data_IF_576901155186
#
_entry.id   IF_576901155186
#
_cell.length_a   1.000
_cell.length_b   1.000
_cell.length_c   1.000
_cell.angle_alpha   90.00
_cell.angle_beta   90.00
_cell.angle_gamma   90.00
#
_symmetry.space_group_name_H-M   'P 1'
#
loop_
_entity.id
_entity.type
_entity.pdbx_description
1 polymer ?
#
# COMPACT_ATOMS: atom_id res chain seq x y z
N UNK A 1 -25.68 25.10 -11.37
CA UNK A 1 -25.58 25.19 -10.09
C UNK A 1 -24.94 23.85 -9.65
N UNK A 2 -24.31 23.75 -8.56
CA UNK A 2 -23.81 23.08 -7.89
C UNK A 2 -24.50 22.34 -6.82
N UNK A 3 -25.03 20.75 -7.65
CA UNK A 3 -26.06 20.02 -6.50
C UNK A 3 -24.90 19.03 -5.48
N UNK A 4 -24.99 19.74 -4.13
CA UNK A 4 -24.65 18.94 -3.20
C UNK A 4 -25.24 17.41 -2.92
N UNK A 5 -24.72 16.30 -2.80
CA UNK A 5 -25.15 15.26 -2.30
C UNK A 5 -26.46 15.09 -0.97
N UNK A 6 -27.03 14.94 -0.44
CA UNK A 6 -27.69 14.82 1.14
C UNK A 6 -28.09 13.55 0.89
N UNK A 7 -28.70 13.38 2.22
CA UNK A 7 -29.01 11.98 2.56
C UNK A 7 -30.85 12.25 2.32
N UNK A 8 -31.39 11.46 2.09
CA UNK A 8 -33.31 12.14 1.58
C UNK A 8 -34.09 11.13 2.73
N UNK A 9 -33.19 10.30 3.06
CA UNK A 9 -33.73 9.36 3.78
C UNK A 9 -33.24 9.67 5.76
N UNK A 10 -32.74 10.58 5.93
CA UNK A 10 -32.06 11.32 7.21
C UNK A 10 -33.71 11.36 8.35
N UNK A 11 -33.19 10.35 9.14
CA UNK A 11 -34.32 10.58 10.22
C UNK A 11 -33.79 11.59 11.39
N UNK A 12 -34.23 12.57 12.02
CA UNK A 12 -33.45 13.47 13.38
C UNK A 12 -33.70 12.34 14.03
N UNK A 13 -32.41 12.22 15.06
CA UNK A 13 -32.54 11.27 15.83
C UNK A 13 -31.62 9.92 15.83
N UNK A 14 -31.84 9.51 14.88
CA UNK A 14 -31.09 9.03 14.37
C UNK A 14 -29.19 8.63 14.51
N UNK A 15 -29.33 7.46 14.89
CA UNK A 15 -27.67 6.92 15.83
C UNK A 15 -26.54 7.06 15.30
N UNK A 16 -26.21 8.02 15.57
CA UNK A 16 -24.71 8.72 14.64
C UNK A 16 -23.77 7.11 15.22
N UNK A 17 -22.85 7.33 13.61
CA UNK A 17 -21.46 5.69 13.71
C UNK A 17 -20.46 6.70 13.39
N UNK A 18 -19.71 6.04 13.91
CA UNK A 18 -18.15 5.99 13.63
C UNK A 18 -17.75 5.70 12.29
N UNK A 19 -17.61 5.81 11.36
CA UNK A 19 -16.88 5.09 10.42
C UNK A 19 -15.31 5.00 9.84
N UNK A 20 -14.78 3.69 9.86
CA UNK A 20 -13.20 3.69 9.44
C UNK A 20 -13.69 3.12 7.64
N UNK A 21 -12.79 3.61 7.57
CA UNK A 21 -12.50 3.63 6.09
C UNK A 21 -10.93 3.14 5.91
N UNK A 22 -10.98 2.22 4.96
CA UNK A 22 -9.45 1.37 4.88
C UNK A 22 -9.35 1.72 3.68
N UNK A 23 -7.78 2.41 3.34
CA UNK A 23 -7.92 2.03 2.09
C UNK A 23 -6.48 1.52 1.60
N UNK A 24 -6.23 0.98 0.02
CA UNK A 24 -5.22 0.73 -0.52
C UNK A 24 -5.26 1.09 -2.02
N UNK A 25 -3.80 0.83 -2.77
CA UNK A 25 -3.76 1.65 -4.18
C UNK A 25 -4.96 0.95 -5.26
N UNK A 26 -5.14 -0.54 -5.05
CA UNK A 26 -6.29 -0.94 -5.88
C UNK A 26 -5.72 -2.08 -6.73
N UNK A 27 -6.46 -2.51 -7.54
CA UNK A 27 -6.00 -3.39 -8.52
C UNK A 27 -7.38 -3.64 -9.62
N UNK A 28 -6.90 -4.20 -10.62
CA UNK A 28 -7.56 -4.32 -11.99
C UNK A 28 -8.92 -5.79 -11.52
N UNK A 29 -10.45 -5.23 -11.86
CA UNK A 29 -10.97 -6.11 -11.64
C UNK A 29 -11.13 -7.80 -12.31
N UNK A 30 -10.54 -7.66 -13.45
CA UNK A 30 -9.54 -9.31 -14.11
C UNK A 30 -8.67 -8.93 -14.68
N UNK A 31 -7.31 -10.15 -14.56
CA UNK A 31 -5.83 -10.21 -15.11
C UNK A 31 -6.35 -10.00 -16.78
N UNK A 32 -7.16 -9.23 -17.50
CA UNK A 32 -7.57 -9.14 -18.59
C UNK A 32 -6.83 -7.60 -19.46
N UNK A 33 -6.59 -7.61 -20.50
CA UNK A 33 -6.16 -6.22 -21.47
C UNK A 33 -7.16 -5.38 -21.26
N UNK A 34 -8.59 -5.20 -21.17
CA UNK A 34 -10.07 -4.65 -21.14
C UNK A 34 -9.11 -3.80 -19.82
N UNK A 35 -9.60 -4.69 -18.41
CA UNK A 35 -9.88 -4.05 -17.15
C UNK A 35 -8.50 -3.64 -17.01
N UNK A 36 -7.18 -3.61 -17.35
CA UNK A 36 -5.75 -3.20 -17.10
C UNK A 36 -5.86 -2.02 -17.84
N UNK A 37 -6.34 -2.31 -18.99
CA UNK A 37 -6.63 -0.29 -19.56
C UNK A 37 -7.54 0.58 -18.72
N UNK A 38 -8.77 -0.14 -18.17
CA UNK A 38 -9.51 0.68 -17.21
C UNK A 38 -8.31 1.33 -16.33
N UNK A 39 -8.51 0.33 -15.39
CA UNK A 39 -6.94 0.55 -14.02
C UNK A 39 -5.78 1.59 -14.13
N UNK A 40 -5.27 1.14 -14.90
CA UNK A 40 -4.20 1.76 -16.15
C UNK A 40 -4.40 3.27 -16.00
N UNK A 41 -5.28 3.67 -16.78
CA UNK A 41 -6.04 4.88 -17.30
C UNK A 41 -6.66 5.65 -15.82
N UNK A 42 -6.81 5.10 -15.01
CA UNK A 42 -7.06 5.60 -13.71
C UNK A 42 -5.62 6.29 -13.18
N UNK A 43 -4.98 5.00 -12.71
CA UNK A 43 -3.89 5.31 -11.87
C UNK A 43 -2.96 6.23 -12.57
N UNK A 44 -2.69 6.41 -13.91
CA UNK A 44 -1.69 7.54 -14.62
C UNK A 44 -2.09 8.30 -14.92
N UNK A 45 -3.42 8.59 -14.83
CA UNK A 45 -3.85 10.21 -14.87
C UNK A 45 -4.72 10.67 -13.57
N UNK A 46 -3.61 10.08 -12.64
CA UNK A 46 -3.60 11.00 -11.12
C UNK A 46 -2.16 11.94 -11.32
N UNK A 47 -2.52 13.26 -11.44
CA UNK A 47 -1.34 14.57 -11.03
C UNK A 47 -0.55 13.84 -10.13
N UNK A 48 -0.90 13.14 -8.75
CA UNK A 48 0.04 12.34 -8.10
C UNK A 48 1.25 11.61 -8.44
N UNK A 49 0.58 11.13 -9.03
CA UNK A 49 1.31 9.53 -9.42
C UNK A 49 2.28 10.43 -10.91
N UNK A 50 2.06 11.32 -11.50
CA UNK A 50 2.28 11.30 -12.97
C UNK A 50 2.25 12.64 -12.70
N UNK A 51 3.52 13.22 -12.35
CA UNK A 51 3.43 15.33 -12.32
C UNK A 51 3.91 15.70 -13.56
N UNK A 52 3.60 15.54 -14.66
CA UNK A 52 3.53 16.07 -15.99
C UNK A 52 2.42 16.80 -16.49
N UNK A 53 2.65 18.01 -17.51
CA UNK A 53 1.59 18.87 -17.91
C UNK A 53 0.42 18.37 -18.49
N UNK A 54 -0.45 17.74 -18.33
CA UNK A 54 -1.74 17.08 -17.91
C UNK A 54 -2.34 17.12 -19.30
N UNK A 55 -2.08 18.17 -20.15
CA UNK A 55 -2.88 17.76 -21.64
C UNK A 55 -1.31 16.98 -22.30
N UNK A 56 -0.18 17.36 -22.02
CA UNK A 56 0.47 15.97 -23.02
C UNK A 56 0.65 15.00 -22.41
N UNK A 57 0.60 14.71 -21.02
CA UNK A 57 0.72 13.52 -20.62
C UNK A 57 -0.76 12.64 -20.85
N UNK A 58 -1.90 13.42 -21.03
CA UNK A 58 -2.83 12.35 -21.65
C UNK A 58 -3.10 11.87 -23.17
N UNK A 59 -2.03 12.49 -23.79
CA UNK A 59 -2.55 12.11 -25.05
C UNK A 59 -1.02 11.12 -24.92
N UNK A 60 0.33 11.55 -24.50
CA UNK A 60 0.90 10.21 -24.37
C UNK A 60 0.64 8.98 -23.64
N UNK A 61 -0.35 8.81 -22.45
CA UNK A 61 -1.29 8.01 -21.85
C UNK A 61 -1.87 7.56 -23.14
N UNK A 62 -2.80 7.51 -23.52
CA UNK A 62 -3.55 7.67 -24.20
C UNK A 62 -3.39 6.76 -25.92
N UNK A 63 -2.82 7.58 -26.44
CA UNK A 63 -2.41 7.10 -27.72
C UNK A 63 -1.22 5.87 -27.40
N UNK A 64 0.07 5.91 -26.58
CA UNK A 64 0.83 5.65 -26.41
C UNK A 64 0.80 4.34 -25.02
N UNK A 65 0.71 4.62 -23.88
CA UNK A 65 0.99 3.76 -22.79
C UNK A 65 -0.46 2.89 -22.62
N UNK A 66 -1.31 3.05 -23.00
CA UNK A 66 -2.82 2.27 -23.01
C UNK A 66 -3.14 1.50 -23.99
N UNK A 67 -2.32 1.39 -25.16
CA UNK A 67 -2.14 0.43 -25.95
C UNK A 67 -1.34 -0.62 -26.23
N UNK A 68 -0.14 -0.09 -25.22
CA UNK A 68 0.89 -1.60 -24.94
C UNK A 68 0.97 -2.23 -23.73
N UNK A 69 1.31 -0.99 -22.76
CA UNK A 69 0.74 -1.98 -21.29
C UNK A 69 0.25 -3.01 -20.47
N UNK A 70 -1.07 -2.62 -21.11
CA UNK A 70 -1.80 -3.24 -20.85
C UNK A 70 -1.99 -4.45 -20.90
N UNK A 71 -1.32 -5.07 -22.03
CA UNK A 71 -1.23 -6.73 -22.69
C UNK A 71 0.12 -7.15 -21.59
N UNK A 72 0.92 -6.44 -21.39
CA UNK A 72 2.16 -6.69 -20.78
C UNK A 72 1.69 -7.03 -19.31
N UNK A 73 0.78 -5.70 -18.68
CA UNK A 73 0.72 -5.86 -17.05
C UNK A 73 -0.44 -6.77 -17.03
N UNK A 74 -1.26 -6.97 -18.44
CA UNK A 74 -2.62 -8.58 -17.96
C UNK A 74 -1.62 -9.82 -17.95
N UNK A 75 -0.57 -10.17 -18.79
CA UNK A 75 0.09 -11.52 -18.16
C UNK A 75 0.86 -11.53 -17.09
N UNK A 76 1.71 -10.63 -16.93
CA UNK A 76 2.43 -10.24 -15.21
C UNK A 76 1.15 -10.63 -13.96
N UNK A 77 -0.09 -10.20 -13.73
CA UNK A 77 -1.45 -10.20 -13.12
C UNK A 77 -1.78 -11.40 -13.48
N UNK A 78 -2.27 -12.30 -14.28
CA UNK A 78 -2.08 -13.74 -14.63
C UNK A 78 -1.22 -14.57 -13.68
N UNK A 79 0.22 -14.36 -13.56
CA UNK A 79 0.78 -15.37 -12.66
C UNK A 79 0.25 -15.05 -11.52
N UNK A 80 -0.25 -13.87 -10.94
CA UNK A 80 -0.37 -13.84 -9.51
C UNK A 80 -1.93 -14.32 -9.08
N UNK A 81 -2.94 -13.97 -10.36
CA UNK A 81 -4.43 -14.28 -10.36
C UNK A 81 -4.72 -15.50 -9.23
N UNK A 82 -5.42 -15.52 -8.41
CA UNK A 82 -5.76 -16.40 -7.30
C UNK A 82 -7.48 -16.72 -7.79
N UNK A 83 -7.58 -17.94 -7.19
CA UNK A 83 -9.24 -18.20 -7.79
C UNK A 83 -10.52 -17.41 -6.87
N UNK A 84 -9.55 -16.68 -5.44
CA UNK A 84 -10.27 -15.27 -4.99
C UNK A 84 -10.20 -14.21 -5.24
N UNK A 85 -9.52 -14.00 -6.96
CA UNK A 85 -9.35 -12.53 -7.62
C UNK A 85 -7.40 -12.50 -7.22
N UNK A 86 -7.60 -11.07 -7.32
CA UNK A 86 -6.46 -10.47 -6.73
C UNK A 86 -6.04 -10.40 -5.71
N UNK A 87 -4.97 -10.97 -5.03
CA UNK A 87 -4.12 -11.06 -3.70
C UNK A 87 -4.19 -9.79 -3.08
N UNK A 88 -4.02 -8.73 -3.34
CA UNK A 88 -4.42 -7.40 -2.56
C UNK A 88 -5.27 -6.98 -2.42
N UNK A 89 -6.63 -7.52 -3.25
CA UNK A 89 -8.03 -7.44 -2.96
C UNK A 89 -8.58 -8.53 -2.01
N UNK A 90 -8.24 -9.38 -2.05
CA UNK A 90 -8.46 -11.20 -1.17
C UNK A 90 -8.11 -10.47 0.40
N UNK A 91 -6.86 -10.13 0.80
CA UNK A 91 -6.06 -10.07 1.65
C UNK A 91 -6.30 -8.78 2.16
N UNK A 92 -6.52 -7.64 1.41
CA UNK A 92 -7.58 -6.47 1.78
C UNK A 92 -9.07 -6.34 2.98
N UNK A 93 -9.80 -7.80 1.92
CA UNK A 93 -10.65 -8.26 2.52
C UNK A 93 -11.09 -8.94 3.81
N UNK A 94 -9.76 -9.75 3.78
CA UNK A 94 -9.23 -10.04 5.13
C UNK A 94 -8.83 -9.65 6.39
N UNK A 95 -7.81 -8.73 5.80
CA UNK A 95 -7.82 -7.92 7.14
C UNK A 95 -8.92 -6.68 7.67
N UNK A 96 -9.68 -6.14 6.96
CA UNK A 96 -11.48 -5.67 6.85
C UNK A 96 -11.92 -6.47 7.93
N UNK A 97 -12.14 -7.85 7.62
CA UNK A 97 -13.02 -8.79 8.18
C UNK A 97 -12.08 -8.89 9.60
N UNK A 98 -10.86 -9.35 9.78
CA UNK A 98 -10.26 -9.64 11.51
C UNK A 98 -10.48 -8.11 12.08
N UNK A 99 -10.45 -6.94 11.74
CA UNK A 99 -10.22 -6.01 12.47
C UNK A 99 -11.57 -5.37 12.72
N UNK A 100 -12.77 -5.87 11.88
CA UNK A 100 -13.91 -5.54 12.10
C UNK A 100 -14.35 -6.44 13.16
N UNK A 101 -13.63 -7.92 13.14
CA UNK A 101 -14.02 -8.82 14.29
C UNK A 101 -13.86 -8.15 15.66
N UNK A 102 -12.44 -7.14 15.75
CA UNK A 102 -11.77 -7.11 17.28
C UNK A 102 -12.37 -5.74 17.69
N UNK A 103 -13.33 -5.56 16.87
CA UNK A 103 -14.87 -4.29 17.74
C UNK A 103 -16.01 -4.87 17.99
N UNK A 104 -16.43 -5.89 17.37
CA UNK A 104 -17.59 -5.71 16.98
C UNK A 104 -18.24 -6.63 18.62
N UNK A 105 -17.48 -7.23 19.45
CA UNK A 105 -17.83 -7.58 20.48
C UNK A 105 -18.50 -6.75 21.70
N UNK A 106 -17.82 -5.03 21.10
CA UNK A 106 -17.23 -4.01 22.52
C UNK A 106 -18.56 -2.75 21.98
N UNK A 107 -18.25 -2.69 20.22
CA UNK A 107 -19.05 -1.32 19.74
C UNK A 107 -20.25 -1.73 18.76
N UNK A 108 -21.34 -1.67 18.50
CA UNK A 108 -22.30 -1.75 17.20
C UNK A 108 -22.27 -0.01 16.86
N UNK A 109 -21.32 0.41 17.64
CA UNK A 109 -21.36 2.08 16.71
C UNK A 109 -20.01 2.28 16.06
N UNK A 110 -19.45 1.63 15.72
CA UNK A 110 -18.17 1.68 14.85
C UNK A 110 -18.67 0.54 13.21
N UNK A 111 -18.13 1.25 12.14
CA UNK A 111 -18.75 0.44 11.41
C UNK A 111 -17.47 1.05 10.35
N UNK A 112 -17.48 -0.33 9.67
CA UNK A 112 -15.74 -0.49 8.57
C UNK A 112 -16.50 -0.36 6.94
N UNK A 113 -15.38 -0.10 6.17
CA UNK A 113 -15.66 -0.10 4.74
C UNK A 113 -13.99 -0.47 4.29
N UNK A 114 -13.62 -1.27 3.42
CA UNK A 114 -12.39 -0.74 2.59
C UNK A 114 -12.65 -0.09 0.80
N UNK A 115 -12.05 0.70 0.52
CA UNK A 115 -12.02 1.41 -0.43
C UNK A 115 -10.69 1.57 -1.27
N UNK A 116 -10.94 1.20 -2.56
CA UNK A 116 -9.36 1.16 -3.70
C UNK A 116 -9.28 2.90 -3.82
N UNK A 117 -8.47 3.00 -4.31
CA UNK A 117 -7.96 4.32 -4.89
C UNK A 117 -7.89 4.30 -6.39
N UNK A 118 -7.94 3.26 -7.00
CA UNK A 118 -8.17 2.68 -7.93
C UNK A 118 -8.69 1.72 -8.23
N UNK A 119 -9.81 1.32 -9.28
CA UNK A 119 -10.52 0.40 -9.67
C UNK A 119 -11.43 0.01 -8.41
N UNK A 120 -12.02 -1.15 -8.03
CA UNK A 120 -13.05 -1.38 -7.10
C UNK A 120 -12.81 -2.59 -5.99
N UNK A 121 -13.33 -2.51 -4.54
CA UNK A 121 -14.48 -1.47 -5.02
C UNK A 121 -13.61 0.10 -4.40
N UNK A 122 -14.66 1.32 -4.83
CA UNK A 122 -13.81 2.30 -5.03
C UNK A 122 -13.99 3.11 -3.64
N UNK A 123 -13.30 3.83 -3.22
CA UNK A 123 -13.32 5.14 -2.21
C UNK A 123 -14.81 5.76 -2.44
N UNK A 124 -14.96 6.40 -3.54
CA UNK A 124 -16.47 6.99 -3.78
C UNK A 124 -16.96 6.24 -2.91
N UNK A 125 -17.33 4.71 -3.50
CA UNK A 125 -18.81 3.84 -3.43
C UNK A 125 -18.40 3.29 -1.96
N UNK A 126 -17.46 3.61 -0.94
CA UNK A 126 -17.29 3.14 0.19
C UNK A 126 -17.52 4.22 1.18
N UNK A 127 -17.27 5.45 0.62
CA UNK A 127 -17.81 6.72 1.32
C UNK A 127 -19.37 6.64 1.48
N UNK A 128 -19.76 6.44 0.13
CA UNK A 128 -21.70 6.06 0.02
C UNK A 128 -21.66 5.00 1.12
N UNK A 129 -21.38 4.15 0.95
CA UNK A 129 -22.22 2.78 2.58
C UNK A 129 -21.91 3.91 3.54
N UNK A 130 -21.03 4.31 3.76
CA UNK A 130 -20.62 4.88 5.09
C UNK A 130 -22.11 6.18 5.64
N UNK A 131 -21.85 6.66 4.36
CA UNK A 131 -22.74 7.53 4.48
C UNK A 131 -24.35 7.11 4.99
N UNK A 132 -24.68 6.04 4.44
CA UNK A 132 -26.19 5.37 3.84
C UNK A 132 -25.96 4.62 5.67
N UNK A 133 -25.35 4.81 6.47
CA UNK A 133 -24.74 4.19 7.38
C UNK A 133 -24.70 4.78 8.76
N UNK A 134 -25.16 6.52 8.33
CA UNK A 134 -25.07 7.36 9.27
C UNK A 134 -24.02 7.66 10.25
N UNK A 135 -22.73 7.67 9.37
CA UNK A 135 -21.71 7.60 9.85
C UNK A 135 -21.56 9.43 9.78
N UNK A 136 -20.95 9.93 11.47
CA UNK A 136 -20.79 11.33 11.34
C UNK A 136 -19.72 11.55 11.79
N UNK A 137 -18.65 10.56 12.20
CA UNK A 137 -16.77 10.74 12.43
C UNK A 137 -16.70 9.52 11.29
N UNK A 138 -15.54 10.22 11.00
CA UNK A 138 -14.66 9.49 9.54
C UNK A 138 -13.46 9.49 10.10
N UNK A 139 -12.83 8.28 10.19
CA UNK A 139 -11.19 7.61 10.36
C UNK A 139 -11.16 7.40 8.74
N UNK A 140 -9.99 7.86 8.51
CA UNK A 140 -9.58 7.35 7.49
C UNK A 140 -8.40 6.84 7.40
N UNK A 141 -7.67 5.82 7.16
CA UNK A 141 -6.52 4.71 7.14
C UNK A 141 -6.17 4.21 6.02
N UNK A 142 -5.36 4.59 5.34
CA UNK A 142 -4.86 4.21 4.38
C UNK A 142 -3.29 3.43 4.54
N UNK A 143 -3.38 2.16 3.99
CA UNK A 143 -2.67 1.04 4.68
C UNK A 143 -1.12 0.94 3.58
N UNK A 144 -0.52 2.57 3.84
CA UNK A 144 0.97 2.62 3.78
C UNK A 144 1.71 3.39 4.60
N UNK A 145 2.69 2.71 5.01
CA UNK A 145 3.34 3.00 6.72
C UNK A 145 3.84 3.68 6.25
N UNK A 146 4.80 4.42 5.39
CA UNK A 146 5.71 5.54 5.27
C UNK A 146 4.70 6.64 4.30
N UNK A 147 4.32 7.81 4.53
CA UNK A 147 3.58 8.56 3.52
C UNK A 147 4.61 8.49 2.25
N UNK A 148 3.86 8.96 1.72
CA UNK A 148 4.16 9.27 -0.08
C UNK A 148 3.01 10.09 -0.59
N UNK A 149 3.28 10.96 -1.98
CA UNK A 149 2.61 12.09 -2.42
C UNK A 149 1.33 11.29 -3.41
N UNK A 150 2.84 9.98 -3.64
CA UNK A 150 1.57 9.57 -4.78
C UNK A 150 0.78 8.50 -4.47
N UNK A 151 0.75 8.28 -2.82
CA UNK A 151 -0.18 6.83 -2.57
C UNK A 151 -0.93 7.38 -1.14
N UNK A 152 -0.81 8.19 -0.05
CA UNK A 152 -1.21 8.63 0.92
C UNK A 152 -1.84 10.23 0.67
N UNK A 153 -1.33 11.06 0.17
CA UNK A 153 -1.61 12.18 -0.73
C UNK A 153 -2.64 11.91 -1.83
N UNK A 154 -2.74 11.00 -2.59
CA UNK A 154 -3.55 10.88 -3.77
C UNK A 154 -4.91 10.49 -3.17
N UNK A 155 -4.83 9.19 -1.93
CA UNK A 155 -5.91 8.87 -1.18
C UNK A 155 -6.35 9.91 -0.86
N UNK A 156 -5.53 10.41 -0.11
CA UNK A 156 -6.46 12.05 0.51
C UNK A 156 -7.45 12.99 -0.15
N UNK A 157 -6.70 13.21 -1.33
CA UNK A 157 -7.52 14.04 -2.51
C UNK A 157 -8.44 13.36 -2.94
N UNK A 158 -8.48 11.84 -3.26
CA UNK A 158 -9.92 11.25 -3.29
C UNK A 158 -10.85 11.60 -2.37
N UNK A 159 -10.77 11.10 -1.22
CA UNK A 159 -11.55 11.38 -0.33
C UNK A 159 -12.37 12.76 0.01
N UNK A 160 -11.34 13.56 -0.34
CA UNK A 160 -11.75 15.01 -0.06
C UNK A 160 -12.44 15.61 -0.79
N UNK A 161 -12.28 15.23 -2.48
CA UNK A 161 -12.92 15.43 -3.44
C UNK A 161 -14.27 14.62 -3.57
N UNK A 162 -14.57 13.57 -2.80
CA UNK A 162 -15.85 12.96 -2.71
C UNK A 162 -16.33 13.73 -1.96
N UNK A 163 -16.01 14.08 -0.32
CA UNK A 163 -16.72 14.46 1.10
C UNK A 163 -17.10 16.61 0.42
N UNK A 164 -16.19 16.73 -0.56
CA UNK A 164 -16.94 18.67 -1.03
C UNK A 164 -18.21 18.35 -1.60
N UNK A 165 -18.66 17.24 -2.28
CA UNK A 165 -19.75 17.30 -2.62
C UNK A 165 -20.70 17.15 -1.78
N UNK A 166 -20.64 16.60 -0.64
CA UNK A 166 -21.48 16.23 0.27
C UNK A 166 -22.45 17.32 0.72
N UNK A 167 -23.48 17.19 1.36
CA UNK A 167 -24.20 18.37 2.05
C UNK A 167 -24.11 18.69 3.52
N UNK A 168 -23.60 17.39 3.84
CA UNK A 168 -23.22 17.39 5.68
C UNK A 168 -21.96 16.10 5.69
N UNK A 169 -20.86 17.12 5.58
CA UNK A 169 -19.53 16.70 5.85
C UNK A 169 -19.21 15.87 7.37
N UNK A 170 -18.68 14.37 7.26
CA UNK A 170 -18.51 14.03 8.62
C UNK A 170 -17.62 14.88 9.49
N UNK A 171 -17.25 14.91 10.81
CA UNK A 171 -16.13 15.24 11.48
C UNK A 171 -14.77 13.97 10.59
N UNK A 172 -13.70 14.61 10.23
CA UNK A 172 -12.77 13.63 9.69
C UNK A 172 -11.49 13.57 10.02
N UNK A 173 -10.99 12.57 10.63
CA UNK A 173 -9.43 12.63 10.99
C UNK A 173 -8.91 11.53 9.91
N UNK A 174 -7.61 11.42 9.41
CA UNK A 174 -6.86 11.04 8.60
C UNK A 174 -5.81 10.46 9.05
N UNK A 175 -5.33 9.10 8.67
CA UNK A 175 -3.67 8.71 9.50
C UNK A 175 -3.08 8.73 8.64
N UNK A 176 -1.55 9.59 8.53
CA UNK A 176 -0.72 10.18 7.32
C UNK A 176 0.18 9.29 7.16
N UNK A 177 0.86 8.61 8.54
CA UNK A 177 1.37 7.98 8.39
C UNK A 177 1.85 6.62 9.52
N UNK A 178 2.40 5.65 9.57
CA UNK A 178 2.74 4.96 10.95
C UNK A 178 3.77 4.06 10.92
N UNK A 179 4.79 4.55 9.77
CA UNK A 179 5.93 3.85 9.84
C UNK A 179 6.84 3.73 10.68
N UNK A 180 7.15 4.21 11.82
CA UNK A 180 7.90 4.12 13.36
C UNK A 180 7.05 4.03 14.48
N UNK A 181 5.55 3.03 14.49
CA UNK A 181 4.90 2.98 15.33
C UNK A 181 5.63 1.18 15.73
N UNK A 182 5.97 1.40 17.50
CA UNK A 182 6.68 0.30 17.97
C UNK A 182 6.04 -1.14 17.78
N UNK A 183 4.67 -1.33 17.70
CA UNK A 183 3.84 -2.09 17.16
C UNK A 183 4.51 -2.70 15.77
N UNK A 184 4.20 -1.76 14.74
CA UNK A 184 4.56 -1.76 13.42
C UNK A 184 5.67 -2.60 13.38
N UNK A 185 7.00 -2.04 13.65
CA UNK A 185 8.31 -1.93 13.64
C UNK A 185 8.75 -3.95 14.63
N UNK A 186 8.00 -4.44 16.00
CA UNK A 186 7.63 -5.66 16.04
C UNK A 186 7.10 -6.47 15.42
N UNK A 187 5.89 -5.87 14.68
CA UNK A 187 5.50 -6.76 13.89
C UNK A 187 6.48 -7.30 12.56
N UNK A 188 7.42 -6.34 11.95
CA UNK A 188 7.88 -6.90 11.10
C UNK A 188 8.88 -7.81 11.33
N UNK A 189 9.74 -7.23 12.11
CA UNK A 189 10.68 -7.88 13.03
C UNK A 189 10.59 -9.39 13.62
N UNK A 190 9.14 -9.81 14.33
CA UNK A 190 8.44 -10.61 14.36
C UNK A 190 8.32 -11.93 13.05
N UNK A 191 7.64 -11.29 12.17
CA UNK A 191 7.55 -11.80 10.55
C UNK A 191 9.01 -12.45 10.39
N UNK A 192 9.74 -11.63 10.02
CA UNK A 192 11.50 -11.79 9.71
C UNK A 192 11.48 -13.11 10.70
N UNK A 193 11.59 -12.88 11.82
CA UNK A 193 12.32 -13.87 12.85
C UNK A 193 11.35 -15.27 12.76
N UNK A 194 10.32 -15.20 12.64
CA UNK A 194 9.44 -16.38 12.58
C UNK A 194 9.92 -17.20 10.97
N UNK A 195 9.79 -16.34 9.79
CA UNK A 195 10.71 -16.65 8.33
C UNK A 195 12.10 -17.44 8.92
N UNK A 196 13.41 -16.79 9.37
CA UNK A 196 14.49 -17.25 9.48
C UNK A 196 14.04 -18.81 10.48
N UNK A 197 12.97 -19.10 11.53
CA UNK A 197 12.86 -20.20 11.93
C UNK A 197 12.83 -21.64 10.96
N UNK A 198 12.43 -20.95 10.04
CA UNK A 198 12.09 -22.20 9.06
C UNK A 198 13.30 -22.36 7.32
N UNK A 199 13.78 -21.20 7.28
CA UNK A 199 14.63 -20.86 6.18
C UNK A 199 16.49 -20.89 6.44
N UNK A 200 16.27 -20.33 8.04
CA UNK A 200 17.61 -19.99 8.44
C UNK A 200 17.65 -18.18 8.19
N UNK A 201 19.10 -17.81 8.74
CA UNK A 201 19.09 -16.85 8.86
C UNK A 201 20.22 -16.46 7.60
N UNK A 202 19.67 -15.27 6.58
CA UNK A 202 20.73 -15.13 5.65
C UNK A 202 22.12 -14.17 5.95
N UNK A 203 23.03 -14.20 4.83
CA UNK A 203 24.38 -13.06 4.59
C UNK A 203 23.66 -12.13 4.70
N UNK A 204 22.47 -11.29 3.94
CA UNK A 204 21.94 -9.90 3.98
C UNK A 204 20.50 -10.15 4.08
N UNK A 205 20.15 -9.42 4.56
CA UNK A 205 18.33 -8.97 4.40
C UNK A 205 18.29 -7.74 3.36
N UNK A 206 17.17 -7.94 2.92
CA UNK A 206 17.09 -6.45 1.93
C UNK A 206 15.86 -6.02 2.16
N UNK A 207 15.67 -4.63 2.39
CA UNK A 207 14.55 -4.06 2.86
C UNK A 207 14.27 -3.03 1.60
N UNK A 208 13.64 -3.58 0.37
CA UNK A 208 12.77 -3.05 -1.03
C UNK A 208 11.74 -1.94 -0.81
N UNK A 209 11.88 -0.86 -0.56
CA UNK A 209 10.91 -0.32 -0.94
C UNK A 209 10.36 0.31 -2.45
N UNK A 210 8.70 0.68 -2.90
CA UNK A 210 8.41 1.14 -4.15
C UNK A 210 9.23 2.21 -4.25
N UNK A 211 9.99 2.47 -5.62
CA UNK A 211 10.99 3.76 -5.27
C UNK A 211 10.09 4.99 -6.11
N UNK A 212 10.10 6.26 -5.86
CA UNK A 212 9.90 6.70 -6.85
C UNK A 212 10.61 7.86 -7.41
N UNK A 213 10.66 9.14 -8.25
CA UNK A 213 11.49 9.87 -8.89
C UNK A 213 12.20 11.01 -7.97
N UNK A 214 13.41 10.88 -8.23
CA UNK A 214 14.66 11.38 -6.98
C UNK A 214 13.76 13.04 -6.75
N UNK A 215 13.16 14.11 -7.97
CA UNK A 215 12.81 14.81 -7.63
C UNK A 215 11.80 14.87 -6.70
N UNK A 216 10.70 14.13 -6.41
CA UNK A 216 10.12 14.02 -5.22
C UNK A 216 10.52 14.48 -4.13
N UNK A 217 11.85 13.67 -3.62
CA UNK A 217 12.14 13.96 -2.23
C UNK A 217 12.74 15.15 -2.12
N UNK A 218 13.53 15.82 -3.28
CA UNK A 218 13.79 16.95 -3.63
C UNK A 218 12.90 18.40 -3.23
N UNK A 219 11.69 17.76 -3.44
CA UNK A 219 10.60 18.80 -3.73
C UNK A 219 9.84 18.77 -2.33
N UNK A 220 10.42 18.12 -1.58
CA UNK A 220 10.05 17.70 0.06
C UNK A 220 9.30 16.78 0.38
N UNK A 221 9.25 15.51 -0.62
CA UNK A 221 8.32 14.23 -0.24
C UNK A 221 9.06 13.33 1.06
N UNK A 222 8.98 13.41 1.83
CA UNK A 222 9.60 12.62 3.78
C UNK A 222 9.58 11.58 2.77
N UNK A 223 9.21 10.54 1.79
CA UNK A 223 8.98 9.15 1.46
C UNK A 223 10.45 8.23 1.95
N UNK A 224 11.34 8.75 1.12
CA UNK A 224 12.94 8.51 1.14
C UNK A 224 13.32 7.78 2.65
N UNK A 225 13.05 9.24 3.57
CA UNK A 225 13.56 9.55 5.01
C UNK A 225 12.61 8.25 5.92
N UNK A 226 11.55 8.07 5.35
CA UNK A 226 10.61 7.22 6.49
C UNK A 226 10.72 5.95 5.94
N UNK A 227 11.62 5.29 4.20
CA UNK A 227 11.40 4.09 4.33
C UNK A 227 12.79 3.92 4.80
N UNK A 228 14.09 4.45 5.08
CA UNK A 228 15.37 4.73 5.84
C UNK A 228 14.99 4.78 7.54
N UNK A 229 14.11 5.49 7.89
CA UNK A 229 13.80 5.27 9.53
C UNK A 229 13.06 3.94 9.65
N UNK A 230 12.19 2.99 8.84
CA UNK A 230 11.72 1.86 9.38
C UNK A 230 13.02 0.93 9.38
N UNK A 231 13.51 1.02 8.23
CA UNK A 231 14.46 0.18 8.06
C UNK A 231 15.53 -0.25 9.57
N UNK A 232 15.79 1.14 9.75
CA UNK A 232 17.07 1.43 10.46
C UNK A 232 16.37 0.74 11.81
N UNK A 233 15.32 1.33 12.22
CA UNK A 233 14.31 0.47 13.31
C UNK A 233 14.35 -1.22 13.73
N UNK A 234 13.55 -1.28 12.49
CA UNK A 234 13.75 -2.90 12.26
C UNK A 234 15.60 -3.40 12.68
N UNK A 235 16.15 -2.71 12.15
CA UNK A 235 17.86 -3.17 12.66
C UNK A 235 18.08 -2.73 14.06
N UNK A 236 17.80 -2.17 14.63
CA UNK A 236 17.77 -1.52 16.09
C UNK A 236 17.07 -2.55 17.08
N UNK A 237 15.79 -2.99 16.69
CA UNK A 237 14.86 -3.88 17.14
C UNK A 237 15.55 -5.48 17.02
N UNK A 238 16.36 -5.70 16.32
CA UNK A 238 16.34 -7.17 16.09
C UNK A 238 18.24 -7.24 16.15
N UNK A 239 18.86 -5.99 16.82
CA UNK A 239 20.41 -6.08 16.75
C UNK A 239 21.37 -6.35 15.72
N UNK A 240 20.78 -6.00 14.29
CA UNK A 240 21.21 -6.96 13.49
C UNK A 240 22.65 -5.37 12.90
N UNK A 241 23.87 -6.08 12.67
CA UNK A 241 24.93 -4.98 11.96
C UNK A 241 24.51 -4.20 10.48
N UNK A 242 25.58 -3.35 10.17
CA UNK A 242 25.08 -2.65 9.02
C UNK A 242 25.52 -3.43 7.78
N UNK A 243 26.22 -4.40 7.83
CA UNK A 243 26.56 -5.30 7.50
C UNK A 243 25.19 -6.15 6.92
N UNK A 244 24.27 -6.71 7.72
CA UNK A 244 23.55 -7.65 7.70
C UNK A 244 22.40 -7.04 6.96
N UNK A 245 22.12 -5.61 7.17
CA UNK A 245 21.15 -5.23 6.25
C UNK A 245 20.87 -4.40 5.05
N UNK A 246 19.80 -3.96 4.34
CA UNK A 246 20.26 -3.36 3.43
C UNK A 246 19.33 -2.34 2.88
N UNK A 247 19.13 -0.89 2.81
CA UNK A 247 17.69 0.01 2.24
C UNK A 247 17.86 -0.32 0.13
N UNK A 248 16.61 -0.37 -0.12
CA UNK A 248 16.63 -0.61 -1.80
C UNK A 248 15.68 0.06 -2.14
N UNK A 249 15.81 0.42 -3.47
CA UNK A 249 14.36 1.11 -4.07
C UNK A 249 13.66 0.33 -5.42
N UNK A 250 12.54 -0.52 -5.70
CA UNK A 250 12.41 -1.43 -6.69
C UNK A 250 11.50 -1.08 -7.53
N UNK A 251 11.11 -1.41 -8.96
CA UNK A 251 10.15 -0.92 -9.89
C UNK A 251 10.21 0.86 -10.35
N UNK A 252 11.74 0.63 -11.17
CA UNK A 252 12.33 2.29 -11.97
C UNK A 252 11.45 1.94 -13.15
N UNK A 253 10.47 3.75 -13.22
CA UNK A 253 10.42 3.26 -14.42
C UNK A 253 10.92 4.15 -15.03
N UNK A 254 11.24 4.26 -16.85
CA UNK A 254 11.49 5.61 -17.42
C UNK A 254 13.26 5.95 -17.16
N UNK A 255 13.18 6.90 -17.91
CA UNK A 255 14.58 7.83 -17.84
C UNK A 255 15.02 8.67 -16.69
N UNK A 256 14.11 8.94 -15.80
CA UNK A 256 14.33 10.03 -15.13
C UNK A 256 15.39 9.12 -13.92
N UNK A 257 16.07 9.92 -13.35
CA UNK A 257 16.62 9.12 -11.65
C UNK A 257 15.49 9.07 -10.71
N UNK A 258 15.46 8.06 -10.01
CA UNK A 258 14.73 7.76 -8.80
C UNK A 258 15.29 7.50 -7.53
N UNK A 259 14.91 7.23 -6.71
CA UNK A 259 15.65 6.64 -5.52
C UNK A 259 16.75 5.79 -5.14
N UNK A 260 18.19 5.44 -5.14
CA UNK A 260 18.62 4.68 -4.96
C UNK A 260 18.97 4.21 -3.49
N UNK A 261 19.76 3.12 -3.38
CA UNK A 261 20.02 1.98 -4.64
C UNK A 261 19.32 1.30 -5.24
N UNK A 262 19.09 1.15 -6.87
CA UNK A 262 17.94 0.43 -7.69
C UNK A 262 18.23 -1.50 -6.69
N UNK A 263 17.00 -1.70 -6.56
CA UNK A 263 17.25 -3.32 -6.38
C UNK A 263 17.38 -4.35 -7.25
N UNK A 264 16.82 -4.06 -8.61
CA UNK A 264 17.60 -4.93 -9.23
C UNK A 264 19.24 -5.17 -9.75
N UNK A 265 19.52 -3.38 -9.47
CA UNK A 265 21.07 -3.37 -9.85
C UNK A 265 21.38 -3.80 -8.40
N UNK A 266 21.85 -3.57 -7.62
CA UNK A 266 21.99 -3.99 -6.00
C UNK A 266 22.00 -5.88 -6.10
N UNK A 267 21.06 -6.57 -6.23
CA UNK A 267 20.70 -8.04 -6.28
C UNK A 267 22.11 -8.42 -7.75
N UNK A 268 22.30 -7.52 -8.89
CA UNK A 268 23.55 -8.29 -10.07
C UNK A 268 24.41 -8.07 -9.21
N UNK A 269 25.08 -7.05 -7.83
CA UNK A 269 26.52 -7.20 -7.71
C UNK A 269 26.58 -7.85 -6.49
N UNK A 270 25.46 -7.96 -5.50
CA UNK A 270 25.66 -8.79 -4.55
C UNK A 270 26.70 -10.02 -4.22
N UNK A 271 26.08 -11.07 -5.51
CA UNK A 271 27.01 -12.27 -5.25
C UNK A 271 28.41 -11.78 -6.07
N UNK A 272 28.92 -10.87 -7.07
CA UNK A 272 30.30 -10.60 -7.07
C UNK A 272 31.22 -10.11 -6.18
N UNK A 273 30.25 -9.52 -5.05
CA UNK A 273 30.77 -9.42 -3.70
C UNK A 273 30.73 -10.77 -2.78
N UNK A 274 30.45 -11.47 -3.17
CA UNK A 274 30.72 -12.79 -2.15
C UNK A 274 29.25 -13.36 -1.67
N UNK A 275 27.90 -12.01 -1.84
CA UNK A 275 26.87 -11.97 -0.81
C UNK A 275 25.82 -13.31 -1.71
N UNK A 276 25.86 -14.83 -1.27
CA UNK A 276 25.24 -15.07 -2.55
C UNK A 276 24.09 -15.95 -1.53
N UNK A 277 23.49 -15.35 -0.19
CA UNK A 277 22.65 -15.83 0.51
C UNK A 277 21.87 -14.71 0.81
N UNK A 278 20.37 -14.21 0.66
CA UNK A 278 19.77 -13.65 0.80
C UNK A 278 18.23 -13.11 1.17
N UNK A 279 17.65 -12.44 1.83
CA UNK A 279 16.18 -12.45 2.01
C UNK A 279 15.77 -10.99 1.65
N UNK A 280 14.66 -11.13 0.86
CA UNK A 280 14.32 -10.04 0.54
C UNK A 280 12.59 -9.34 1.22
N UNK A 281 12.61 -8.41 1.46
CA UNK A 281 11.46 -7.85 2.16
C UNK A 281 10.71 -6.63 1.86
N UNK A 282 9.38 -6.60 1.88
CA UNK A 282 9.22 -5.33 1.15
C UNK A 282 7.99 -4.36 2.24
N UNK A 283 8.40 -3.77 3.27
CA UNK A 283 7.56 -2.98 4.49
C UNK A 283 6.79 -1.62 3.60
N UNK A 284 6.93 -1.72 3.00
CA UNK A 284 6.29 -0.61 2.17
C UNK A 284 4.85 -0.69 2.05
N UNK A 285 4.55 -2.56 1.91
CA UNK A 285 3.60 -2.73 1.14
C UNK A 285 2.40 -3.37 2.73
N UNK A 286 1.40 -3.16 2.51
CA UNK A 286 0.66 -4.20 3.99
C UNK A 286 0.25 -5.37 3.46
N UNK A 287 -0.07 -5.54 2.27
CA UNK A 287 -0.61 -7.00 1.45
C UNK A 287 0.00 -7.04 0.56
N UNK A 288 0.57 -8.42 0.32
CA UNK A 288 1.23 -8.68 -1.52
C UNK A 288 0.47 -8.52 -2.22
N UNK A 289 1.38 -7.73 -3.32
CA UNK A 289 0.70 -7.49 -4.65
C UNK A 289 1.11 -8.03 -6.00
N UNK A 290 1.22 -7.30 -6.83
CA UNK A 290 1.82 -7.65 -8.49
C UNK A 290 3.78 -7.39 -8.04
N UNK A 291 3.55 -6.43 -7.25
CA UNK A 291 5.47 -5.53 -6.79
C UNK A 291 6.08 -6.61 -6.12
N UNK A 292 5.13 -7.10 -5.49
CA UNK A 292 5.99 -8.14 -4.35
C UNK A 292 5.78 -9.39 -5.06
N UNK A 293 4.75 -9.91 -5.52
CA UNK A 293 4.86 -11.71 -6.18
C UNK A 293 5.58 -11.68 -7.69
N UNK A 294 5.10 -10.67 -8.26
CA UNK A 294 6.02 -10.79 -9.42
C UNK A 294 7.36 -10.48 -9.93
N UNK A 295 7.68 -9.00 -9.21
CA UNK A 295 8.73 -8.30 -9.40
C UNK A 295 9.82 -8.47 -8.09
N UNK A 296 9.32 -8.95 -6.84
CA UNK A 296 10.27 -9.16 -5.75
C UNK A 296 10.29 -10.63 -5.64
N UNK A 297 9.30 -11.65 -5.80
CA UNK A 297 9.84 -13.39 -5.67
C UNK A 297 10.26 -13.95 -6.84
N UNK A 298 9.54 -13.91 -8.61
CA UNK A 298 9.82 -14.04 -9.48
C UNK A 298 10.97 -13.38 -9.90
N UNK A 299 10.77 -11.78 -10.75
CA UNK A 299 11.86 -11.45 -11.10
C UNK A 299 13.45 -10.87 -10.95
N UNK A 300 13.02 -10.21 -9.51
CA UNK A 300 14.37 -10.23 -8.90
C UNK A 300 15.36 -11.08 -8.76
N UNK A 301 14.31 -12.38 -8.31
CA UNK A 301 15.21 -14.12 -7.74
C UNK A 301 15.81 -14.21 -9.14
N UNK A 302 15.58 -14.00 -10.04
CA UNK A 302 16.37 -14.30 -11.50
C UNK A 302 17.04 -13.65 -11.55
N UNK A 303 17.07 -12.32 -11.50
CA UNK A 303 18.46 -11.18 -11.78
C UNK A 303 19.58 -11.67 -10.56
N UNK A 304 19.04 -12.16 -9.09
CA UNK A 304 20.29 -12.62 -8.11
C UNK A 304 20.85 -13.86 -8.81
N UNK A 305 20.31 -15.16 -8.95
CA UNK A 305 20.37 -15.65 -9.23
C UNK A 305 21.30 -16.02 -10.58
N UNK A 306 20.76 -15.51 -11.62
CA UNK A 306 21.95 -14.90 -12.61
C UNK A 306 23.34 -14.87 -12.64
N UNK A 307 23.10 -13.88 -11.73
CA UNK A 307 24.39 -13.11 -11.14
C UNK A 307 25.40 -13.88 -10.54
N UNK A 308 24.75 -15.37 -10.04
CA UNK A 308 25.82 -16.17 -9.07
C UNK A 308 25.28 -16.22 -7.91
N UNK A 309 23.95 -15.92 -7.41
CA UNK A 309 23.43 -16.17 -6.17
C UNK A 309 23.38 -17.73 -5.67
N UNK A 310 23.05 -17.81 -4.44
CA UNK A 310 22.56 -19.17 -4.37
C UNK A 310 21.61 -19.79 -3.47
N UNK A 311 21.34 -18.47 -2.96
CA UNK A 311 20.11 -18.95 -1.79
C UNK A 311 18.90 -17.58 -2.07
N UNK A 312 18.09 -17.01 -2.42
CA UNK A 312 17.02 -16.34 -2.32
C UNK A 312 15.47 -16.43 -1.96
N UNK A 313 15.34 -15.89 -1.19
CA UNK A 313 13.66 -15.85 -0.39
C UNK A 313 13.32 -14.81 -0.30
N UNK A 314 11.99 -14.53 -0.84
CA UNK A 314 11.39 -13.41 -0.56
C UNK A 314 10.80 -13.84 0.92
N UNK A 315 10.28 -12.55 1.80
CA UNK A 315 9.74 -13.02 3.05
C UNK A 315 8.42 -12.29 2.58
N UNK A 316 7.08 -12.99 2.94
CA UNK A 316 5.61 -12.18 2.63
C UNK A 316 5.35 -10.79 3.06
N UNK A 317 4.67 -10.15 2.66
CA UNK A 317 4.20 -9.00 3.77
C UNK A 317 3.40 -9.54 4.57
N UNK A 318 3.21 -8.90 5.49
CA UNK A 318 2.14 -8.80 6.80
C UNK A 318 1.38 -9.57 6.77
N UNK A 319 0.53 -9.13 5.49
CA UNK A 319 -0.87 -9.67 5.32
C UNK A 319 -1.80 -9.29 6.24
N UNK A 320 -2.64 -10.37 6.75
CA UNK A 320 -3.58 -10.47 7.50
C UNK A 320 -3.16 -11.39 8.70
N UNK A 321 -1.74 -11.37 8.79
CA UNK A 321 -1.25 -11.88 10.34
C UNK A 321 -1.73 -11.05 11.32
N UNK A 322 -1.93 -11.65 13.01
CA UNK A 322 -2.43 -11.41 13.81
C UNK A 322 -1.60 -10.12 13.83
N UNK A 323 -0.30 -9.92 14.31
CA UNK A 323 0.84 -9.15 14.38
C UNK A 323 0.26 -7.90 14.05
N UNK A 324 -0.17 -7.91 12.67
CA UNK A 324 -0.56 -6.61 11.34
C UNK A 324 -1.78 -6.05 12.22
N UNK A 325 -2.65 -7.17 11.98
CA UNK A 325 -4.24 -6.39 12.66
C UNK A 325 -4.24 -6.08 13.75
N UNK A 326 -3.31 -6.05 15.02
CA UNK A 326 -3.14 -5.98 15.63
C UNK A 326 -2.44 -4.01 16.18
N UNK A 327 -1.72 -3.98 15.20
CA UNK A 327 -0.77 -2.73 14.52
C UNK A 327 -2.72 -1.68 14.05
N UNK A 328 -3.19 -1.95 12.98
CA UNK A 328 -4.21 -1.49 12.60
C UNK A 328 -5.35 -1.20 14.08
N UNK A 329 -5.90 -2.28 14.87
CA UNK A 329 -6.76 -2.16 15.90
C UNK A 329 -6.11 -0.87 16.57
N UNK A 330 -4.91 -0.91 16.85
CA UNK A 330 -4.48 -0.31 18.00
C UNK A 330 -4.10 1.53 17.58
N UNK A 331 -4.17 1.53 16.45
CA UNK A 331 -3.91 2.94 15.29
C UNK A 331 -5.25 3.24 15.15
N UNK A 332 -6.39 2.28 14.87
CA UNK A 332 -8.02 2.95 15.23
C UNK A 332 -8.51 3.46 16.46
N UNK A 333 -7.70 2.66 17.58
CA UNK A 333 -8.62 3.36 19.09
C UNK A 333 -6.99 4.50 19.42
N UNK A 334 -6.35 4.94 18.77
CA UNK A 334 -5.69 5.87 18.77
C UNK A 334 -6.32 7.32 18.66
N UNK A 335 -7.00 7.15 17.42
CA UNK A 335 -7.24 7.95 16.44
C UNK A 335 -8.75 8.27 16.57
N UNK A 336 -9.32 7.43 17.26
CA UNK A 336 -11.11 8.04 17.39
C UNK A 336 -11.15 7.72 19.22
N UNK A 337 -10.02 7.83 20.02
CA UNK A 337 -9.81 8.64 21.03
C UNK A 337 -10.60 10.28 21.01
N UNK A 338 -11.87 10.36 22.36
CA UNK A 338 -12.53 11.16 22.18
C UNK A 338 -14.13 11.40 21.17
N UNK A 339 -13.99 10.43 20.95
CA UNK A 339 -15.30 9.86 19.92
C UNK A 339 -15.96 9.43 20.96
N UNK A 340 -17.38 9.54 21.00
CA UNK A 340 -18.61 8.33 21.51
C UNK A 340 -18.33 6.93 20.51
N UNK A 341 -17.58 6.27 21.45
CA UNK A 341 -17.67 4.78 21.21
C UNK A 341 -18.44 4.04 21.85
#
# INVERSE_FOLDING_TARGET
>A
MVKYIGEKDYEHGSKEKIGVLITNLGTPDAPNKKKLKVYLNQFLSDPRVIELPKILWQIILKLVILQIRPSKSAEAYKQIWTDKGSPLLDIANRQLNKIQSSFSSKNENIVFEVGMRYGNPSIPDALLKLQKKQVRRLLVLPMYPQYCAATTGSTFDEVTNVLQKWRWIPEMRFINQYFEEKNYIEALSNSIKSFWKKTSKPQKIIFSYHGIPKRYLTNGDPYHCFCLKTTRLVKEHMGLSDDEIMTTFQSRFGREEWLKPYTSETLKELPKQGIKNIHIISPGFSSDCLETLEELEEENKEYFMESGGENYHYIPCLNDHDDHIDVFVKLIKKHTQGWPL
#
